data_IF_581218339033
#
_entry.id   IF_581218339033
#
_cell.length_a   1.000
_cell.length_b   1.000
_cell.length_c   1.000
_cell.angle_alpha   90.00
_cell.angle_beta   90.00
_cell.angle_gamma   90.00
#
_symmetry.space_group_name_H-M   'P 1'
#
loop_
_entity.id
_entity.type
_entity.pdbx_description
1 polymer ?
#
# COMPACT_ATOMS: atom_id res chain seq x y z
N UNK A 1 22.17 34.29 14.88
CA UNK A 1 21.09 33.34 14.03
C UNK A 1 21.00 32.24 14.76
N UNK A 2 20.26 31.63 15.50
CA UNK A 2 19.77 30.89 16.38
C UNK A 2 20.27 29.42 15.33
N UNK A 3 20.62 28.61 15.90
CA UNK A 3 20.83 27.22 15.20
C UNK A 3 19.40 26.44 14.91
N UNK A 4 18.33 26.74 15.37
CA UNK A 4 17.01 26.07 14.83
C UNK A 4 16.51 27.14 13.41
N UNK A 5 17.17 28.50 13.27
CA UNK A 5 16.63 29.16 12.43
C UNK A 5 17.72 28.78 11.17
N UNK A 6 18.58 28.25 11.39
CA UNK A 6 19.48 27.83 10.46
C UNK A 6 18.70 26.58 9.59
N UNK A 7 18.32 25.70 10.61
CA UNK A 7 17.66 24.24 10.40
C UNK A 7 16.34 24.20 9.54
N UNK A 8 15.43 25.54 9.80
CA UNK A 8 14.20 26.22 9.18
C UNK A 8 14.74 26.14 7.85
N UNK A 9 15.98 27.36 7.65
CA UNK A 9 15.82 28.24 6.51
C UNK A 9 16.44 26.63 5.71
N UNK A 10 17.41 25.44 5.90
CA UNK A 10 17.65 24.96 5.28
C UNK A 10 16.57 23.71 5.14
N UNK A 11 15.72 23.60 5.47
CA UNK A 11 14.31 22.87 5.16
C UNK A 11 13.68 23.35 4.04
N UNK A 12 13.35 24.90 3.89
CA UNK A 12 13.07 25.75 2.80
C UNK A 12 13.57 25.92 1.71
N UNK A 13 15.09 25.50 1.71
CA UNK A 13 16.06 25.34 0.41
C UNK A 13 15.90 24.07 -0.05
N UNK A 14 15.20 23.16 0.31
CA UNK A 14 15.39 21.69 -0.55
C UNK A 14 13.94 21.74 -1.11
N UNK A 15 12.62 22.82 -0.76
CA UNK A 15 11.59 22.22 -1.52
C UNK A 15 11.40 23.19 -2.94
N UNK A 16 12.35 24.05 -3.19
CA UNK A 16 12.38 24.77 -4.73
C UNK A 16 12.26 24.43 -5.82
N UNK A 17 13.47 23.35 -5.97
CA UNK A 17 13.94 22.68 -7.28
C UNK A 17 13.00 21.39 -7.95
N UNK A 18 11.61 21.55 -7.60
CA UNK A 18 10.86 20.25 -8.40
C UNK A 18 10.48 20.30 -9.36
N UNK A 19 11.62 19.85 -10.36
CA UNK A 19 11.59 19.52 -12.45
C UNK A 19 10.09 18.58 -11.98
N UNK A 20 8.99 18.48 -13.30
CA UNK A 20 8.13 18.06 -13.39
C UNK A 20 8.10 16.52 -13.85
N UNK A 21 9.27 15.85 -12.94
CA UNK A 21 9.18 14.05 -13.29
C UNK A 21 7.82 13.64 -13.21
N UNK A 22 7.43 11.75 -13.65
CA UNK A 22 6.62 11.13 -13.45
C UNK A 22 6.11 11.44 -11.52
N UNK A 23 4.80 11.57 -11.50
CA UNK A 23 4.92 11.42 -9.66
C UNK A 23 4.26 10.48 -9.43
N UNK A 24 3.98 9.26 -9.97
CA UNK A 24 2.75 8.20 -10.11
C UNK A 24 3.90 6.69 -10.05
N UNK A 25 5.04 6.85 -9.17
CA UNK A 25 5.62 5.63 -9.54
C UNK A 25 5.32 4.67 -8.14
N UNK A 26 4.97 3.60 -8.13
CA UNK A 26 5.30 2.41 -7.11
C UNK A 26 3.60 2.95 -6.51
N UNK A 27 2.80 2.48 -7.11
CA UNK A 27 1.57 2.94 -6.87
C UNK A 27 0.84 1.49 -6.25
N UNK A 28 1.49 0.37 -6.36
CA UNK A 28 0.63 -0.96 -6.06
C UNK A 28 1.15 -0.97 -4.79
N UNK A 29 2.10 -0.48 -3.86
CA UNK A 29 2.34 -0.20 -2.29
C UNK A 29 1.33 0.76 -1.95
N UNK A 30 -0.05 1.27 -2.95
CA UNK A 30 -1.17 2.16 -2.29
C UNK A 30 -2.20 1.29 -1.87
N UNK A 31 -2.43 0.22 -2.45
CA UNK A 31 -3.47 -0.72 -2.87
C UNK A 31 -4.44 -1.35 -1.45
N UNK A 32 -3.14 -1.43 -0.49
CA UNK A 32 -3.23 -2.14 1.15
C UNK A 32 -3.10 -3.55 0.99
N UNK A 33 -3.14 -3.74 2.12
CA UNK A 33 -2.61 -5.08 3.08
C UNK A 33 -3.36 -5.36 3.76
N UNK A 34 -3.72 -7.05 3.99
CA UNK A 34 -4.62 -7.55 4.78
C UNK A 34 -5.99 -7.35 4.58
N UNK A 35 -6.98 -8.45 4.62
CA UNK A 35 -8.18 -8.72 4.71
C UNK A 35 -9.23 -7.49 5.40
N UNK A 36 -8.52 -7.59 7.08
CA UNK A 36 -9.07 -7.02 7.56
C UNK A 36 -8.81 -5.41 7.72
N UNK A 37 -7.91 -5.02 7.41
CA UNK A 37 -7.69 -3.03 6.77
C UNK A 37 -8.24 -2.91 5.78
N UNK A 38 -8.43 -3.79 4.62
CA UNK A 38 -9.28 -3.47 3.51
C UNK A 38 -10.45 -3.32 4.16
N UNK A 39 -11.02 -4.55 4.57
CA UNK A 39 -12.46 -4.39 5.23
C UNK A 39 -13.20 -2.84 5.97
N UNK A 40 -12.09 -2.83 6.36
CA UNK A 40 -11.94 -1.13 7.53
C UNK A 40 -11.47 0.23 6.28
N UNK A 41 -11.96 -0.07 4.95
CA UNK A 41 -11.41 1.01 4.12
C UNK A 41 -9.76 1.84 4.49
N UNK A 42 -8.83 0.51 4.90
CA UNK A 42 -7.73 1.29 5.44
C UNK A 42 -7.73 1.94 6.23
N UNK A 43 -8.75 2.45 7.26
CA UNK A 43 -8.20 3.15 8.38
C UNK A 43 -8.00 2.49 9.72
N UNK A 44 -6.79 2.18 9.52
CA UNK A 44 -6.20 1.23 10.54
C UNK A 44 -4.75 1.97 10.89
N UNK A 45 -4.65 3.19 10.65
CA UNK A 45 -2.86 3.40 11.02
C UNK A 45 -2.78 3.84 12.25
N UNK A 46 -3.86 4.17 13.41
CA UNK A 46 -4.03 3.88 14.56
C UNK A 46 -4.02 2.86 15.01
N UNK A 47 -4.50 2.12 14.89
CA UNK A 47 -5.01 0.83 15.20
C UNK A 47 -4.41 -0.76 15.45
N UNK A 48 -3.90 -0.54 13.85
CA UNK A 48 -2.68 -2.02 13.68
C UNK A 48 -1.66 -2.51 14.83
N UNK A 49 -2.00 -3.51 15.16
CA UNK A 49 -1.12 -4.10 16.55
C UNK A 49 -0.72 -4.93 16.39
N UNK A 50 -0.54 -5.53 14.82
CA UNK A 50 0.01 -7.09 14.55
C UNK A 50 1.39 -7.23 13.28
N UNK A 51 1.65 -8.28 12.86
CA UNK A 51 2.45 -8.33 11.98
C UNK A 51 2.28 -7.37 10.53
N UNK A 52 0.88 -7.16 10.24
CA UNK A 52 0.34 -6.15 9.47
C UNK A 52 0.64 -4.77 9.50
N UNK A 53 1.59 -4.63 10.71
CA UNK A 53 2.16 -3.26 11.21
C UNK A 53 2.87 -2.66 10.26
N UNK A 54 3.85 -3.50 9.44
CA UNK A 54 5.20 -3.74 8.70
C UNK A 54 4.70 -2.94 7.43
N UNK A 55 3.61 -3.00 7.09
CA UNK A 55 3.02 -2.46 6.22
C UNK A 55 2.06 -0.86 6.44
N UNK A 56 1.52 -1.29 7.93
CA UNK A 56 0.33 0.21 7.74
C UNK A 56 1.35 1.47 8.43
N UNK A 57 1.66 0.63 9.68
CA UNK A 57 2.16 1.58 10.28
C UNK A 57 3.68 0.67 11.28
N UNK A 58 5.12 0.77 11.50
CA UNK A 58 6.12 0.02 11.97
C UNK A 58 5.90 0.40 13.49
N UNK A 59 5.66 1.20 13.85
CA UNK A 59 5.58 1.50 15.62
C UNK A 59 4.23 0.48 16.28
N UNK A 60 3.41 -0.19 15.33
CA UNK A 60 2.41 -0.79 15.93
C UNK A 60 2.81 -2.34 16.58
N UNK A 61 4.12 -2.75 15.84
CA UNK A 61 5.13 -4.10 15.74
C UNK A 61 5.11 -4.06 17.59
N UNK A 62 5.25 -3.40 18.32
CA UNK A 62 5.53 -2.93 19.81
C UNK A 62 4.54 -3.80 20.43
N UNK A 63 3.13 -4.13 19.99
CA UNK A 63 1.91 -4.27 20.48
C UNK A 63 1.80 -5.73 20.23
N UNK A 64 3.00 -6.72 19.73
CA UNK A 64 2.64 -8.33 19.22
C UNK A 64 3.06 -8.94 20.33
N UNK A 65 2.57 -9.79 20.97
CA UNK A 65 2.35 -10.73 22.22
C UNK A 65 3.85 -11.64 21.61
N UNK A 66 3.39 -12.14 20.22
CA UNK A 66 4.57 -13.40 19.98
C UNK A 66 5.09 -13.20 18.85
N UNK A 67 5.86 -14.02 18.00
CA UNK A 67 6.19 -14.22 16.36
C UNK A 67 4.85 -14.59 15.85
N UNK A 68 4.72 -13.47 15.00
CA UNK A 68 3.37 -13.87 14.14
C UNK A 68 3.70 -13.92 12.46
N UNK A 69 3.10 -14.58 11.65
CA UNK A 69 2.62 -14.55 9.89
C UNK A 69 1.64 -13.88 10.03
N UNK A 70 1.84 -13.24 8.44
CA UNK A 70 0.44 -12.76 8.01
C UNK A 70 0.28 -13.01 6.05
N UNK A 71 -0.02 -14.01 5.60
CA UNK A 71 -0.35 -14.19 4.28
C UNK A 71 -1.82 -13.38 4.29
N UNK A 72 -2.13 -13.03 2.67
CA UNK A 72 -2.91 -12.40 1.99
C UNK A 72 -2.53 -12.76 -0.04
N UNK A 73 -3.93 -13.23 -0.43
CA UNK A 73 -4.10 -13.36 -1.67
C UNK A 73 -4.96 -12.50 -1.81
N UNK A 74 -5.38 -11.85 -3.47
CA UNK A 74 -6.39 -11.14 -3.43
C UNK A 74 -6.25 -11.35 -5.36
N UNK A 75 -7.26 -11.36 -5.99
CA UNK A 75 -7.02 -10.90 -7.46
C UNK A 75 -7.76 -9.84 -7.87
N UNK A 76 -7.24 -9.35 -8.63
CA UNK A 76 -8.05 -7.98 -9.40
C UNK A 76 -8.00 -7.69 -10.57
N UNK A 77 -8.93 -7.23 -11.12
CA UNK A 77 -9.58 -6.65 -12.33
C UNK A 77 -10.01 -8.56 -13.09
N UNK A 78 -10.69 -8.75 -12.83
CA UNK A 78 -11.77 -10.26 -13.12
C UNK A 78 -10.43 -11.15 -13.05
N UNK A 79 -9.28 -11.61 -12.30
CA UNK A 79 -8.63 -12.26 -12.34
C UNK A 79 -7.47 -11.37 -13.37
N UNK A 80 -6.80 -10.91 -13.59
CA UNK A 80 -5.74 -10.22 -14.42
C UNK A 80 -4.85 -10.22 -14.02
N UNK A 81 -5.03 -9.53 -12.69
CA UNK A 81 -3.99 -9.16 -11.74
C UNK A 81 -3.94 -10.04 -10.25
N UNK A 82 -2.64 -10.33 -9.90
CA UNK A 82 -2.96 -10.89 -8.79
C UNK A 82 -2.04 -10.13 -7.92
N UNK A 83 -2.08 -10.22 -6.55
CA UNK A 83 -1.57 -9.45 -5.42
C UNK A 83 -1.84 -10.13 -4.09
N UNK A 84 -0.60 -10.18 -4.64
CA UNK A 84 0.24 -11.16 -2.45
C UNK A 84 1.21 -10.69 -1.89
N UNK A 85 0.73 -10.68 0.04
CA UNK A 85 1.95 -10.37 0.87
C UNK A 85 1.68 -11.61 1.53
N UNK A 86 3.26 -11.65 2.02
CA UNK A 86 3.29 -12.14 3.00
C UNK A 86 4.30 -11.42 4.22
N UNK A 87 4.13 -11.55 5.56
CA UNK A 87 5.22 -10.82 6.55
C UNK A 87 4.65 -11.82 7.75
N UNK A 88 6.85 -11.23 8.15
CA UNK A 88 6.70 -12.09 9.61
C UNK A 88 7.01 -10.67 10.34
N UNK A 89 6.93 -10.88 11.40
CA UNK A 89 6.92 -9.87 12.76
C UNK A 89 7.91 -10.37 14.15
N UNK A 90 8.34 -9.97 14.67
CA UNK A 90 8.85 -10.76 15.90
C UNK A 90 9.35 -9.55 17.06
N UNK A 91 8.61 -9.74 18.24
CA UNK A 91 9.13 -9.33 19.49
C UNK A 91 11.06 -9.51 19.89
N UNK A 92 11.54 -8.78 19.76
CA UNK A 92 13.11 -8.73 20.32
C UNK A 92 13.04 -8.66 21.81
N UNK A 93 12.42 -7.38 22.39
CA UNK A 93 12.06 -7.16 23.66
C UNK A 93 10.74 -6.42 24.33
N UNK A 94 10.62 -5.56 25.45
CA UNK A 94 9.55 -5.09 25.97
C UNK A 94 9.32 -3.45 24.81
N UNK A 95 10.34 -3.23 24.67
CA UNK A 95 10.95 -1.87 24.02
C UNK A 95 11.22 -1.73 22.21
N UNK A 96 11.17 -3.17 21.61
CA UNK A 96 11.71 -3.12 20.29
C UNK A 96 11.36 -4.41 19.81
N UNK A 97 10.90 -4.52 18.52
CA UNK A 97 10.16 -5.24 17.71
C UNK A 97 10.93 -5.08 16.21
N UNK A 98 10.91 -6.38 15.47
CA UNK A 98 11.55 -6.48 13.88
C UNK A 98 10.33 -6.84 13.51
N UNK A 99 10.63 -6.64 12.10
CA UNK A 99 9.35 -7.08 10.96
C UNK A 99 10.12 -6.64 9.34
N UNK A 100 9.39 -8.06 8.99
CA UNK A 100 9.97 -7.78 7.13
C UNK A 100 8.58 -8.22 6.63
N UNK A 101 8.15 -7.80 5.39
CA UNK A 101 7.34 -8.23 4.83
C UNK A 101 7.90 -8.19 3.15
N UNK A 102 6.95 -8.76 2.49
CA UNK A 102 6.68 -8.59 0.87
C UNK A 102 5.68 -8.79 0.30
N UNK A 103 5.71 -7.80 -0.76
CA UNK A 103 4.28 -7.68 -1.76
C UNK A 103 4.57 -7.93 -3.09
N UNK A 104 4.07 -8.51 -3.95
CA UNK A 104 4.13 -9.16 -5.48
C UNK A 104 2.72 -8.55 -5.94
N UNK A 105 2.86 -7.51 -6.95
CA UNK A 105 1.61 -7.11 -7.80
C UNK A 105 2.23 -7.42 -8.86
N UNK A 106 1.18 -8.68 -9.63
CA UNK A 106 1.39 -8.90 -11.10
C UNK A 106 0.56 -9.38 -11.98
N UNK A 107 0.51 -9.17 -13.03
CA UNK A 107 0.00 -9.56 -14.45
C UNK A 107 0.63 -11.03 -14.82
N UNK A 108 0.59 -11.90 -14.98
CA UNK A 108 1.39 -13.52 -15.70
C UNK A 108 0.76 -13.62 -17.05
N UNK A 109 1.32 -14.34 -17.83
CA UNK A 109 0.73 -14.75 -19.00
C UNK A 109 0.01 -14.17 -20.18
N UNK A 110 0.81 -12.19 -20.13
CA UNK A 110 0.92 -11.64 -21.53
C UNK A 110 1.18 -12.15 -22.51
N UNK A 111 0.68 -11.64 -23.26
CA UNK A 111 1.11 -12.33 -24.79
C UNK A 111 1.85 -11.33 -25.63
N UNK A 112 3.34 -11.73 -25.63
CA UNK A 112 4.22 -10.52 -26.60
C UNK A 112 3.67 -11.20 -28.43
N UNK A 113 2.69 -10.48 -29.23
CA UNK A 113 2.33 -10.59 -29.86
C UNK A 113 3.75 -9.65 -30.89
N UNK A 114 4.87 -9.06 -30.80
CA UNK A 114 5.70 -8.36 -31.85
C UNK A 114 6.09 -9.27 -32.71
N UNK A 115 6.56 -10.33 -32.57
CA UNK A 115 7.10 -10.86 -33.90
C UNK A 115 5.88 -12.04 -34.67
N UNK A 116 4.39 -11.59 -34.51
CA UNK A 116 3.45 -12.39 -35.06
C UNK A 116 3.75 -12.20 -36.64
N UNK A 117 3.98 -10.94 -37.26
CA UNK A 117 3.54 -10.72 -38.25
C UNK A 117 5.14 -10.78 -38.98
N UNK A 118 5.05 -11.30 -40.35
CA UNK A 118 6.76 -11.43 -40.43
C UNK A 118 6.83 -9.96 -41.12
N UNK A 119 7.94 -9.54 -42.26
CA UNK A 119 8.55 -8.80 -43.08
C UNK A 119 7.50 -8.64 -44.45
N UNK A 120 6.73 -9.85 -44.92
CA UNK A 120 6.52 -10.47 -45.80
C UNK A 120 4.60 -9.75 -45.68
N UNK A 121 4.25 -10.14 -44.50
CA UNK A 121 2.62 -9.41 -44.09
C UNK A 121 2.33 -11.47 -43.70
N UNK A 122 2.86 -12.18 -43.62
CA UNK A 122 2.57 -13.44 -43.07
C UNK A 122 2.35 -13.72 -41.43
N UNK A 123 0.92 -13.94 -41.06
CA UNK A 123 1.00 -14.46 -39.45
C UNK A 123 1.36 -15.88 -39.17
N UNK A 124 2.21 -15.91 -38.06
CA UNK A 124 3.07 -16.95 -37.51
C UNK A 124 2.64 -17.26 -35.96
N UNK A 125 1.98 -17.65 -35.78
CA UNK A 125 1.33 -18.10 -33.97
C UNK A 125 2.01 -18.47 -33.22
N UNK A 126 3.02 -19.65 -33.95
CA UNK A 126 3.87 -20.38 -33.31
C UNK A 126 5.29 -19.03 -32.78
N UNK A 127 4.90 -18.10 -32.53
CA UNK A 127 5.90 -16.83 -32.41
C UNK A 127 5.39 -16.11 -31.17
N UNK A 128 4.25 -16.12 -31.04
CA UNK A 128 3.66 -15.71 -29.58
C UNK A 128 4.53 -16.68 -28.69
N UNK A 129 5.22 -15.21 -27.86
CA UNK A 129 5.67 -15.76 -26.29
C UNK A 129 4.85 -15.23 -25.31
N UNK A 130 4.98 -15.79 -23.80
CA UNK A 130 3.90 -15.09 -22.93
C UNK A 130 5.46 -14.66 -22.00
N UNK A 131 5.25 -13.39 -21.51
CA UNK A 131 5.82 -13.01 -20.16
C UNK A 131 5.15 -12.57 -19.33
N UNK A 132 5.51 -12.10 -17.95
CA UNK A 132 5.08 -11.63 -16.74
C UNK A 132 5.25 -9.95 -17.04
N UNK A 133 4.56 -9.26 -16.13
CA UNK A 133 4.99 -8.08 -15.30
C UNK A 133 4.89 -8.06 -13.87
N UNK A 134 5.67 -7.75 -13.27
CA UNK A 134 5.72 -8.07 -12.04
C UNK A 134 5.75 -6.68 -11.23
N UNK A 135 5.33 -6.55 -9.80
CA UNK A 135 6.33 -5.10 -8.85
C UNK A 135 6.46 -6.26 -7.47
N UNK A 136 7.40 -5.54 -7.23
CA UNK A 136 7.84 -6.34 -5.59
C UNK A 136 8.02 -4.86 -4.39
N UNK A 137 7.44 -4.99 -3.87
CA UNK A 137 8.08 -4.67 -2.58
C UNK A 137 8.80 -5.62 -1.53
N UNK A 138 9.62 -4.69 -1.36
CA UNK A 138 10.27 -5.43 0.06
C UNK A 138 10.86 -4.84 1.34
N UNK A 139 9.86 -4.66 2.28
CA UNK A 139 9.84 -3.62 3.94
C UNK A 139 10.81 -4.64 4.89
N UNK A 140 11.34 -3.67 5.58
CA UNK A 140 12.51 -4.48 6.78
C UNK A 140 12.39 -3.30 7.78
N UNK A 141 11.03 -3.66 8.79
CA UNK A 141 10.48 -3.01 9.64
C UNK A 141 11.39 -3.16 10.86
N UNK A 142 11.47 -1.71 11.81
CA UNK A 142 12.14 -2.06 12.91
C UNK A 142 10.98 -0.75 13.77
N UNK A 143 11.27 -1.08 15.30
CA UNK A 143 10.24 -0.71 16.08
C UNK A 143 10.48 -0.14 17.36
N UNK A 144 10.86 0.70 17.95
CA UNK A 144 10.83 1.23 19.42
C UNK A 144 9.57 1.93 20.47
N UNK A 145 10.04 1.76 21.52
CA UNK A 145 9.43 2.44 22.55
C UNK A 145 10.24 3.41 22.77
N UNK A 146 9.34 5.05 23.01
CA UNK A 146 10.23 5.89 23.77
C UNK A 146 9.31 6.11 24.95
N UNK A 147 9.73 5.51 26.25
CA UNK A 147 9.49 5.56 27.29
C UNK A 147 9.14 6.98 28.14
N UNK A 148 10.00 8.20 28.05
CA UNK A 148 9.70 9.89 28.25
C UNK A 148 8.28 10.11 27.34
N UNK A 149 8.03 9.99 26.23
CA UNK A 149 6.94 10.52 25.32
C UNK A 149 5.65 9.38 25.58
N UNK A 150 6.18 8.38 26.09
CA UNK A 150 4.85 7.09 25.97
C UNK A 150 4.02 7.34 24.51
N UNK A 151 5.24 7.79 23.51
CA UNK A 151 4.91 6.73 22.06
C UNK A 151 5.75 5.74 21.71
N UNK A 152 5.21 4.69 20.98
CA UNK A 152 6.21 3.78 19.92
C UNK A 152 6.07 4.51 18.62
N UNK A 153 7.16 4.79 18.19
CA UNK A 153 7.82 4.61 16.44
C UNK A 153 8.41 3.15 16.15
N UNK A 154 8.62 3.83 14.83
CA UNK A 154 8.93 2.24 13.72
C UNK A 154 9.43 3.22 12.43
N UNK A 155 10.14 2.90 11.81
CA UNK A 155 10.87 2.40 10.70
C UNK A 155 10.64 1.78 9.78
N UNK A 156 10.73 1.88 8.10
CA UNK A 156 10.60 1.06 7.22
C UNK A 156 11.92 1.47 6.48
N UNK A 157 12.93 0.45 6.22
CA UNK A 157 13.42 0.60 4.87
C UNK A 157 12.76 -0.58 3.82
N UNK A 158 12.53 0.31 2.54
CA UNK A 158 12.08 -0.02 1.35
C UNK A 158 12.87 0.20 0.45
N UNK A 159 12.37 -1.77 -0.38
CA UNK A 159 13.57 -1.92 -1.43
C UNK A 159 12.57 -2.58 -2.46
N UNK A 160 12.45 -1.59 -3.78
CA UNK A 160 10.85 -2.08 -4.59
C UNK A 160 12.09 -2.72 -5.70
N UNK A 161 11.21 -3.55 -6.88
CA UNK A 161 12.15 -4.30 -7.64
C UNK A 161 10.90 -4.25 -8.49
N UNK A 162 11.19 -4.03 -9.88
CA UNK A 162 9.74 -4.27 -10.52
C UNK A 162 10.30 -4.91 -11.89
N UNK A 163 9.61 -5.49 -12.73
CA UNK A 163 10.08 -6.65 -14.16
C UNK A 163 9.10 -6.62 -15.05
N UNK A 164 9.15 -6.15 -16.34
CA UNK A 164 8.39 -6.25 -17.14
C UNK A 164 8.89 -7.37 -18.61
N UNK A 165 8.51 -8.43 -17.87
CA UNK A 165 9.26 -9.61 -18.89
C UNK A 165 10.83 -9.35 -18.76
N UNK A 166 11.40 -9.53 -20.17
CA UNK A 166 12.65 -9.33 -20.52
C UNK A 166 12.72 -7.68 -21.23
N UNK A 167 12.14 -6.84 -21.24
CA UNK A 167 12.35 -5.72 -21.81
C UNK A 167 12.71 -4.26 -20.66
N UNK A 168 12.39 -4.58 -19.81
CA UNK A 168 12.84 -3.91 -18.75
C UNK A 168 12.70 -3.78 -17.21
N UNK A 169 13.66 -3.52 -16.20
CA UNK A 169 13.16 -3.79 -15.04
C UNK A 169 14.09 -2.40 -14.46
N UNK A 170 13.42 -2.32 -12.77
CA UNK A 170 13.69 -1.40 -12.11
C UNK A 170 13.81 -1.76 -10.38
N UNK A 171 15.20 -0.94 -10.21
CA UNK A 171 14.99 -0.61 -8.59
C UNK A 171 15.08 0.55 -7.77
N UNK A 172 14.78 0.25 -6.75
CA UNK A 172 14.15 1.37 -6.50
C UNK A 172 14.51 1.64 -4.60
N UNK A 173 14.47 2.42 -3.66
CA UNK A 173 14.86 2.58 -2.47
C UNK A 173 13.99 4.04 -1.78
N UNK A 174 13.76 3.06 -0.83
CA UNK A 174 12.82 4.60 0.35
C UNK A 174 12.58 4.16 1.53
N UNK A 175 12.37 4.99 2.11
CA UNK A 175 12.15 5.17 3.69
C UNK A 175 10.77 5.51 4.34
N UNK A 176 9.99 5.00 5.36
CA UNK A 176 8.99 5.29 5.89
C UNK A 176 9.40 5.23 7.43
N UNK A 177 8.27 6.43 7.93
CA UNK A 177 8.46 6.71 9.57
C UNK A 177 7.09 6.44 10.08
N UNK A 178 6.73 5.47 11.03
CA UNK A 178 5.43 5.12 11.70
C UNK A 178 5.71 5.82 13.10
N UNK A 179 4.83 6.56 13.54
CA UNK A 179 4.69 6.96 15.03
C UNK A 179 3.05 6.57 15.82
N UNK A 180 2.71 5.70 16.95
CA UNK A 180 1.55 5.64 17.25
C UNK A 180 1.76 5.82 19.25
N UNK A 181 0.37 6.56 19.13
CA UNK A 181 0.37 6.98 20.60
C UNK A 181 -1.24 6.14 21.29
N UNK A 182 -1.24 5.60 22.38
CA UNK A 182 -2.73 5.58 23.27
C UNK A 182 -2.09 6.10 24.40
N UNK A 183 -3.49 7.08 24.49
CA UNK A 183 -3.90 7.71 25.81
C UNK A 183 -4.55 6.83 26.85
N UNK A 184 -4.59 7.08 28.45
CA UNK A 184 -5.20 6.88 29.22
C UNK A 184 -7.05 6.04 29.14
N UNK A 185 -7.45 6.88 28.20
CA UNK A 185 -8.86 7.06 27.54
C UNK A 185 -9.22 6.40 26.39
N UNK A 186 -8.08 5.56 25.71
CA UNK A 186 -8.03 4.19 25.16
C UNK A 186 -8.58 4.88 23.47
N UNK A 187 -7.71 6.35 23.24
CA UNK A 187 -8.04 6.60 22.22
C UNK A 187 -6.90 6.50 21.61
N UNK A 188 -6.62 6.36 20.58
CA UNK A 188 -5.57 5.76 19.54
C UNK A 188 -5.35 6.88 18.64
N UNK A 189 -3.90 7.12 18.79
CA UNK A 189 -3.44 8.29 17.48
C UNK A 189 -2.54 7.40 16.73
N UNK A 190 -2.37 7.69 15.04
CA UNK A 190 -1.50 6.97 14.40
C UNK A 190 -0.95 7.98 13.24
N UNK A 191 0.08 8.22 12.96
CA UNK A 191 0.84 8.93 11.79
C UNK A 191 1.63 8.02 10.90
N UNK A 192 1.69 7.62 9.40
CA UNK A 192 2.90 7.40 8.98
C UNK A 192 3.13 8.57 7.75
N UNK A 193 4.30 8.43 7.59
CA UNK A 193 4.68 9.13 6.34
C UNK A 193 5.65 7.86 6.10
N UNK A 194 5.22 7.53 4.34
CA UNK A 194 5.48 7.03 3.34
C UNK A 194 6.55 7.83 2.75
N UNK A 195 7.34 7.42 2.00
CA UNK A 195 8.74 7.95 1.07
C UNK A 195 8.84 9.18 1.58
N UNK A 196 9.30 9.22 3.31
CA UNK A 196 9.74 10.47 3.87
C UNK A 196 10.78 11.07 2.73
N UNK A 197 12.46 10.10 2.74
CA UNK A 197 13.54 10.58 1.75
C UNK A 197 12.74 10.51 0.53
N UNK A 198 11.89 10.69 -0.13
CA UNK A 198 11.33 10.11 -1.54
C UNK A 198 11.77 9.07 -2.25
N UNK A 199 11.29 8.23 -2.78
CA UNK A 199 11.36 6.94 -3.33
C UNK A 199 12.12 7.24 -4.80
N UNK A 200 13.45 6.59 -5.10
CA UNK A 200 13.55 6.43 -6.12
C UNK A 200 13.97 5.02 -6.16
N UNK A 201 13.23 5.36 -8.19
CA UNK A 201 13.18 3.99 -9.04
C UNK A 201 14.37 4.22 -10.18
N UNK A 202 14.93 3.49 -10.64
CA UNK A 202 15.85 3.23 -11.94
C UNK A 202 15.75 2.41 -12.38
N UNK A 203 15.49 2.50 -13.82
CA UNK A 203 14.90 1.62 -14.73
C UNK A 203 15.92 1.20 -15.75
N UNK A 204 16.31 -0.05 -15.90
CA UNK A 204 16.93 -0.47 -17.07
C UNK A 204 16.48 -0.87 -18.05
N UNK A 205 16.49 -0.90 -18.99
CA UNK A 205 15.98 -1.20 -20.55
C UNK A 205 17.09 -2.41 -21.66
N UNK A 206 16.18 -3.21 -21.92
CA UNK A 206 16.80 -4.11 -23.05
C UNK A 206 16.58 -3.67 -24.15
N UNK A 207 18.09 -2.88 -24.77
CA UNK A 207 17.69 -2.09 -26.25
C UNK A 207 17.55 -2.89 -26.87
N UNK A 208 18.28 -4.04 -26.90
CA UNK A 208 17.57 -5.12 -28.35
C UNK A 208 16.18 -5.44 -28.52
N UNK A 209 15.31 -5.67 -27.10
CA UNK A 209 13.54 -5.93 -27.42
C UNK A 209 12.95 -4.47 -27.51
N UNK A 210 13.57 -3.62 -27.00
CA UNK A 210 13.11 -2.29 -27.90
C UNK A 210 13.09 -2.03 -29.20
N UNK A 211 14.25 -2.01 -29.55
CA UNK A 211 14.70 -2.32 -30.98
C UNK A 211 13.70 -2.80 -31.71
N UNK A 212 13.19 -4.46 -31.40
CA UNK A 212 12.28 -5.11 -31.97
C UNK A 212 10.81 -4.59 -32.03
N UNK A 213 10.37 -4.14 -30.71
CA UNK A 213 9.39 -3.52 -30.84
C UNK A 213 8.85 -1.97 -31.61
N UNK A 214 10.34 -1.49 -32.05
CA UNK A 214 10.22 -0.24 -32.67
C UNK A 214 10.45 -0.72 -34.05
N UNK A 215 11.14 -1.90 -34.57
CA UNK A 215 11.02 -2.43 -35.92
C UNK A 215 9.41 -2.57 -36.13
N UNK A 216 8.52 -3.26 -35.05
CA UNK A 216 7.21 -3.59 -35.69
C UNK A 216 6.18 -2.75 -34.99
N UNK A 217 6.41 -1.49 -35.12
CA UNK A 217 5.49 -0.63 -35.10
C UNK A 217 6.14 0.47 -35.88
N UNK A 218 6.23 0.49 -37.52
CA UNK A 218 6.39 1.58 -38.32
C UNK A 218 5.50 3.11 -38.17
N UNK A 219 6.15 4.32 -37.54
CA UNK A 219 5.34 5.59 -37.78
C UNK A 219 4.39 6.20 -36.40
N UNK A 220 4.98 5.42 -35.13
CA UNK A 220 4.25 5.55 -33.77
C UNK A 220 5.79 6.64 -33.09
N UNK A 221 5.04 7.27 -32.38
CA UNK A 221 6.48 8.01 -31.24
C UNK A 221 7.05 7.25 -30.32
N UNK A 222 8.62 7.40 -30.96
CA UNK A 222 9.69 6.23 -29.90
C UNK A 222 10.20 7.18 -29.05
N UNK A 223 9.88 7.65 -28.25
CA UNK A 223 10.52 8.23 -26.70
C UNK A 223 10.87 6.95 -26.35
N UNK A 224 11.65 7.22 -25.88
CA UNK A 224 12.60 6.24 -25.05
C UNK A 224 11.97 6.46 -23.24
N UNK A 225 11.60 5.75 -22.74
CA UNK A 225 11.03 6.06 -20.94
C UNK A 225 12.14 6.65 -20.28
N UNK A 226 11.71 7.70 -19.90
CA UNK A 226 12.63 8.14 -18.59
C UNK A 226 12.90 7.03 -17.61
N UNK A 227 14.65 7.30 -17.07
CA UNK A 227 15.06 6.05 -16.86
C UNK A 227 14.79 6.34 -14.57
N UNK A 228 14.55 7.19 -14.41
CA UNK A 228 14.25 7.63 -13.56
C UNK A 228 13.07 8.12 -12.96
N UNK A 229 12.13 7.61 -12.09
CA UNK A 229 11.04 8.29 -11.42
C UNK A 229 11.04 8.15 -10.00
N UNK A 230 10.66 9.27 -9.37
CA UNK A 230 10.43 8.98 -8.04
C UNK A 230 8.94 9.08 -7.41
N UNK A 231 8.69 8.59 -6.32
CA UNK A 231 7.72 9.03 -5.59
C UNK A 231 7.83 9.79 -4.25
N UNK A 232 7.04 10.91 -4.15
CA UNK A 232 6.87 11.60 -3.12
C UNK A 232 6.42 11.50 -2.02
N UNK A 233 6.41 11.97 -0.90
CA UNK A 233 6.30 11.70 0.26
C UNK A 233 4.67 11.74 0.52
N UNK A 234 3.99 10.44 1.49
CA UNK A 234 2.68 11.05 1.68
C UNK A 234 2.53 10.54 3.09
N UNK A 235 1.09 10.93 3.71
CA UNK A 235 1.20 10.92 5.09
C UNK A 235 -0.21 10.38 5.41
N UNK A 236 -0.39 9.44 6.19
CA UNK A 236 -1.50 9.06 7.15
C UNK A 236 -1.80 9.61 8.42
N UNK A 237 -2.80 10.15 8.48
CA UNK A 237 -2.46 10.44 10.16
C UNK A 237 -4.46 9.33 10.34
N UNK A 238 -4.50 9.24 11.56
CA UNK A 238 -5.54 8.16 12.23
C UNK A 238 -5.99 8.29 13.38
N UNK A 239 -7.38 7.94 13.68
CA UNK A 239 -7.42 8.32 15.06
C UNK A 239 -8.64 7.42 15.25
N UNK A 240 -8.71 6.21 16.45
CA UNK A 240 -9.36 5.36 16.79
C UNK A 240 -9.38 5.11 18.16
N UNK A 241 -10.97 4.25 18.51
CA UNK A 241 -11.12 3.95 20.16
C UNK A 241 -11.96 2.44 19.83
N UNK A 242 -11.06 1.61 20.61
CA UNK A 242 -11.93 0.78 21.14
C UNK A 242 -13.20 1.07 22.34
N UNK A 243 -14.29 0.42 21.91
CA UNK A 243 -15.21 0.76 22.68
C UNK A 243 -15.75 -1.01 22.87
N UNK A 244 -15.96 -1.19 24.49
CA UNK A 244 -16.03 -2.22 24.92
C UNK A 244 -17.83 -2.24 25.46
N UNK A 245 -18.68 -2.47 24.47
CA UNK A 245 -20.67 -2.66 24.56
C UNK A 245 -20.80 -3.37 26.35
N UNK A 246 -19.90 -5.16 25.79
CA UNK A 246 -20.07 -5.79 27.29
C UNK A 246 -18.72 -6.64 26.78
N UNK A 247 -19.10 -7.69 27.59
CA UNK A 247 -18.31 -9.16 28.15
C UNK A 247 -17.85 -9.94 26.53
N UNK A 248 -19.00 -9.93 26.06
CA UNK A 248 -19.10 -10.19 24.72
C UNK A 248 -18.64 -9.58 23.56
N UNK A 249 -19.21 -8.14 23.68
CA UNK A 249 -18.91 -7.49 22.24
C UNK A 249 -18.17 -6.55 22.00
N UNK A 250 -17.35 -6.52 21.56
CA UNK A 250 -16.47 -4.95 20.87
C UNK A 250 -16.31 -5.23 20.11
N UNK A 251 -16.36 -3.25 19.89
CA UNK A 251 -16.86 -1.84 18.94
C UNK A 251 -14.97 -1.66 18.55
N UNK A 252 -14.68 -1.45 17.12
CA UNK A 252 -13.40 -0.40 17.13
C UNK A 252 -14.34 0.70 16.45
N UNK A 253 -14.32 1.60 16.66
CA UNK A 253 -14.02 3.17 15.08
C UNK A 253 -12.73 3.42 14.97
N UNK A 254 -12.75 3.75 13.54
CA UNK A 254 -11.34 3.78 13.26
C UNK A 254 -11.49 5.63 12.01
N UNK A 255 -10.84 6.02 12.34
CA UNK A 255 -11.69 7.64 11.02
C UNK A 255 -9.44 7.98 10.83
N UNK A 256 -9.18 7.91 9.25
CA UNK A 256 -7.75 8.37 9.00
C UNK A 256 -8.47 9.24 7.63
N UNK A 257 -7.53 9.77 7.78
CA UNK A 257 -6.87 10.89 6.81
C UNK A 257 -5.46 10.83 5.94
N UNK A 258 -5.54 10.39 4.49
CA UNK A 258 -4.67 10.09 3.12
C UNK A 258 -4.16 11.38 2.79
N UNK A 259 -3.13 12.07 3.09
CA UNK A 259 -2.73 13.15 2.45
C UNK A 259 -1.59 12.70 1.62
N UNK A 260 -1.95 13.30 -0.06
CA UNK A 260 -1.18 13.23 -0.91
C UNK A 260 -0.40 14.73 -1.35
N UNK A 261 0.35 14.94 -1.49
CA UNK A 261 1.47 16.27 -1.73
C UNK A 261 1.63 16.85 -3.02
N UNK A 262 0.51 16.63 -3.33
CA UNK A 262 -0.54 17.05 -5.17
C UNK A 262 -1.67 17.50 -5.41
N UNK A 263 -2.06 17.69 -6.54
CA UNK A 263 -3.39 18.05 -7.10
C UNK A 263 -3.83 16.57 -7.23
N UNK A 264 -4.93 15.93 -6.84
CA UNK A 264 -5.65 14.95 -7.29
C UNK A 264 -7.25 15.04 -7.36
N UNK A 265 -7.59 14.11 -8.02
CA UNK A 265 -9.40 13.97 -7.63
C UNK A 265 -9.97 13.41 -6.24
N UNK A 266 -9.28 14.09 -5.37
CA UNK A 266 -9.79 13.56 -4.03
C UNK A 266 -10.43 14.09 -3.30
N UNK A 267 -11.66 13.99 -2.35
CA UNK A 267 -12.41 15.10 -1.92
C UNK A 267 -12.55 16.01 -1.24
N UNK A 268 -11.25 16.92 -0.98
CA UNK A 268 -10.45 17.78 -0.75
C UNK A 268 -9.13 17.53 -1.41
N UNK A 269 -9.10 18.90 -2.58
CA UNK A 269 -8.07 18.76 -3.50
C UNK A 269 -7.41 20.35 -3.65
N UNK A 270 -6.20 20.87 -3.52
CA UNK A 270 -6.04 21.87 -3.79
C UNK A 270 -4.43 21.57 -4.43
N UNK A 271 -4.10 23.28 -5.07
CA UNK A 271 -2.75 23.44 -5.89
C UNK A 271 -1.44 22.44 -5.21
N UNK A 272 -1.30 22.64 -3.98
CA UNK A 272 -0.32 21.82 -3.46
C UNK A 272 -0.81 20.28 -2.46
N UNK A 273 -1.49 19.98 -2.06
CA UNK A 273 -1.91 18.74 -1.61
C UNK A 273 -3.23 19.00 -1.54
N UNK A 274 -3.70 17.07 -1.66
CA UNK A 274 -4.81 16.36 -1.52
C UNK A 274 -5.47 15.56 -0.12
N UNK A 275 -6.64 15.64 -0.03
CA UNK A 275 -7.15 14.69 1.33
C UNK A 275 -8.11 13.81 1.14
N UNK A 276 -7.78 12.48 1.17
CA UNK A 276 -8.81 11.79 1.50
C UNK A 276 -9.27 11.34 2.75
N UNK A 277 -10.13 11.01 3.21
CA UNK A 277 -10.75 10.55 4.40
C UNK A 277 -11.50 9.19 4.19
N UNK A 278 -10.98 8.51 5.21
CA UNK A 278 -11.41 7.01 5.47
C UNK A 278 -12.30 6.53 7.05
N UNK A 279 -13.17 5.98 6.75
CA UNK A 279 -13.83 5.37 8.09
C UNK A 279 -14.04 3.98 8.10
N UNK A 280 -13.79 3.57 8.76
CA UNK A 280 -13.65 1.90 9.57
C UNK A 280 -14.64 1.14 10.92
N UNK A 281 -15.50 0.51 10.87
CA UNK A 281 -15.67 -0.26 11.70
C UNK A 281 -15.52 -1.09 11.85
N UNK A 282 -15.10 -1.57 12.99
CA UNK A 282 -14.87 -3.63 13.55
C UNK A 282 -16.29 -3.68 14.56
N UNK A 283 -16.79 -4.88 14.63
CA UNK A 283 -17.55 -5.49 15.55
C UNK A 283 -17.37 -7.30 16.15
N UNK A 284 -16.59 -7.08 16.88
CA UNK A 284 -16.66 -8.10 17.40
C UNK A 284 -17.65 -9.07 18.78
N UNK A 285 -17.61 -10.54 18.16
CA UNK A 285 -18.12 -10.94 19.34
C UNK A 285 -17.50 -12.26 19.98
N UNK A 286 -17.25 -12.55 21.46
CA UNK A 286 -16.62 -13.09 21.67
C UNK A 286 -15.29 -13.35 21.68
N UNK A 287 -14.53 -12.07 20.76
CA UNK A 287 -13.70 -12.85 20.02
C UNK A 287 -12.77 -13.87 19.08
N UNK A 288 -14.11 -14.35 18.23
CA UNK A 288 -14.34 -14.94 17.47
C UNK A 288 -14.47 -14.59 16.43
N UNK A 289 -15.65 -14.20 16.22
CA UNK A 289 -15.99 -13.83 14.83
C UNK A 289 -16.29 -12.21 14.80
N UNK A 290 -15.45 -11.41 13.77
CA UNK A 290 -15.66 -10.37 13.70
C UNK A 290 -16.17 -9.44 12.15
N UNK A 291 -16.95 -8.65 12.18
CA UNK A 291 -18.06 -8.05 11.04
C UNK A 291 -17.24 -6.57 10.74
N UNK A 292 -16.45 -6.28 9.79
CA UNK A 292 -15.96 -4.89 9.60
C UNK A 292 -17.11 -4.21 8.19
N UNK A 293 -16.57 -2.70 8.33
CA UNK A 293 -17.37 -2.03 7.27
C UNK A 293 -16.75 -0.62 7.11
N UNK A 294 -16.26 -0.26 5.94
CA UNK A 294 -15.56 0.92 5.57
C UNK A 294 -15.80 2.05 4.77
N UNK A 295 -15.59 2.80 5.00
CA UNK A 295 -15.87 3.85 3.55
C UNK A 295 -15.02 4.64 3.00
N UNK A 296 -14.11 4.44 2.35
CA UNK A 296 -12.93 5.26 1.50
C UNK A 296 -13.02 5.63 0.15
N UNK A 297 -11.72 6.32 -0.33
CA UNK A 297 -11.14 6.01 -1.64
C UNK A 297 -12.69 7.64 -2.45
N UNK A 298 -13.36 8.46 -1.11
CA UNK A 298 -13.52 9.27 -1.80
C UNK A 298 -13.57 10.47 -2.97
N UNK A 299 -13.70 10.32 -3.99
CA UNK A 299 -13.05 11.14 -5.36
C UNK A 299 -14.34 11.99 -5.94
N UNK A 300 -13.49 13.10 -6.69
CA UNK A 300 -14.77 13.79 -7.50
C UNK A 300 -14.77 13.72 -9.14
N UNK A 301 -15.55 12.94 -9.40
CA UNK A 301 -15.29 12.23 -10.77
C UNK A 301 -16.23 13.26 -11.63
N UNK A 302 -15.52 13.52 -13.07
CA UNK A 302 -15.80 14.72 -14.03
C UNK A 302 -16.22 13.68 -15.30
N UNK A 303 -17.46 14.23 -15.49
CA UNK A 303 -19.07 13.63 -15.88
C UNK A 303 -18.70 14.13 -17.25
N UNK A 304 -19.09 13.53 -18.48
CA UNK A 304 -19.40 13.98 -19.84
C UNK A 304 -19.85 14.81 -20.16
N UNK A 305 -21.11 15.55 -18.96
CA UNK A 305 -21.70 17.10 -19.28
C UNK A 305 -20.95 17.92 -18.64
N UNK A 306 -19.35 17.68 -18.34
CA UNK A 306 -18.79 18.85 -17.39
C UNK A 306 -19.50 18.71 -15.56
N UNK A 307 -20.24 17.65 -15.60
CA UNK A 307 -21.21 18.38 -14.38
C UNK A 307 -19.44 17.28 -13.04
N UNK A 308 -19.42 17.36 -11.66
CA UNK A 308 -18.94 16.52 -11.10
C UNK A 308 -19.60 15.56 -10.00
N UNK A 309 -19.30 14.38 -9.91
CA UNK A 309 -19.94 13.26 -9.25
C UNK A 309 -18.92 13.35 -8.12
N UNK A 310 -19.54 12.99 -6.70
CA UNK A 310 -19.01 12.85 -5.59
C UNK A 310 -19.08 10.88 -5.86
N UNK A 311 -17.78 10.02 -5.73
CA UNK A 311 -17.81 8.77 -5.60
C UNK A 311 -16.92 8.64 -4.75
N UNK A 312 -17.32 6.96 -4.05
CA UNK A 312 -16.86 6.33 -2.87
C UNK A 312 -16.66 4.75 -2.88
N UNK A 313 -15.43 4.65 -2.04
CA UNK A 313 -15.81 3.44 -2.09
C UNK A 313 -15.98 2.32 -0.79
N UNK A 314 -17.18 1.45 -0.81
CA UNK A 314 -17.53 0.84 0.11
C UNK A 314 -16.68 -0.40 0.30
N UNK A 315 -16.55 -1.27 1.58
CA UNK A 315 -16.06 -2.06 1.92
C UNK A 315 -16.68 -2.83 3.18
N UNK A 316 -16.38 -4.34 2.97
CA UNK A 316 -16.77 -5.36 3.40
C UNK A 316 -15.40 -6.45 4.37
N UNK A 317 -16.15 -6.70 5.33
CA UNK A 317 -15.01 -7.96 5.76
C UNK A 317 -15.97 -8.39 6.81
N UNK A 318 -15.48 -9.38 6.92
CA UNK A 318 -15.82 -11.02 8.20
C UNK A 318 -14.08 -11.10 8.59
N UNK A 319 -13.97 -11.64 9.73
CA UNK A 319 -13.01 -12.23 10.45
C UNK A 319 -13.53 -13.19 11.42
N UNK A 320 -12.66 -14.35 11.40
CA UNK A 320 -12.50 -15.31 12.51
C UNK A 320 -11.57 -15.22 13.20
N UNK A 321 -11.73 -15.69 13.99
CA UNK A 321 -9.96 -15.81 15.28
C UNK A 321 -10.36 -16.88 16.07
N UNK A 322 -9.48 -17.93 15.77
CA UNK A 322 -9.47 -19.47 15.99
C UNK A 322 -8.16 -19.82 16.99
N UNK A 323 -8.05 -18.96 17.91
CA UNK A 323 -7.16 -18.90 19.12
C UNK A 323 -5.70 -18.60 18.40
N UNK A 324 -5.27 -19.31 17.69
CA UNK A 324 -3.35 -19.08 17.06
C UNK A 324 -3.80 -18.85 15.58
N UNK A 325 -4.59 -18.89 14.99
CA UNK A 325 -4.86 -18.66 13.45
C UNK A 325 -6.00 -17.78 13.49
N UNK A 326 -5.95 -16.36 12.68
CA UNK A 326 -7.05 -15.33 12.22
C UNK A 326 -7.29 -15.60 10.78
N UNK A 327 -8.45 -15.59 10.18
CA UNK A 327 -8.63 -15.88 8.80
C UNK A 327 -9.54 -14.80 8.59
N UNK A 328 -9.43 -14.30 7.44
CA UNK A 328 -10.17 -13.04 7.16
C UNK A 328 -10.44 -12.94 5.71
N UNK A 329 -11.85 -12.19 5.32
CA UNK A 329 -11.80 -12.36 4.00
C UNK A 329 -12.51 -10.59 3.89
N UNK A 330 -12.32 -9.71 2.66
CA UNK A 330 -12.86 -8.66 2.33
C UNK A 330 -13.58 -8.60 0.84
N UNK A 331 -14.28 -7.94 0.76
CA UNK A 331 -15.00 -7.88 -0.56
C UNK A 331 -15.11 -6.23 -0.45
N UNK A 332 -14.69 -5.75 -2.05
CA UNK A 332 -14.12 -4.20 -2.13
C UNK A 332 -14.41 -4.19 -3.26
N UNK A 333 -14.50 -3.00 -3.96
CA UNK A 333 -14.81 -2.37 -5.21
C UNK A 333 -13.25 -1.53 -5.66
N UNK A 334 -12.60 -1.83 -6.58
CA UNK A 334 -11.27 -1.38 -6.37
C UNK A 334 -11.18 -0.86 -7.85
N UNK A 335 -11.84 0.25 -8.33
CA UNK A 335 -11.72 0.87 -9.59
C UNK A 335 -13.26 1.11 -10.05
N UNK A 336 -14.16 1.44 -9.24
CA UNK A 336 -15.40 1.72 -9.35
C UNK A 336 -15.81 2.21 -11.30
N UNK A 337 -15.44 1.71 -12.02
CA UNK A 337 -15.76 2.26 -13.48
C UNK A 337 -16.03 0.62 -14.22
N UNK A 338 -15.35 -0.44 -13.78
CA UNK A 338 -14.94 -1.69 -14.46
C UNK A 338 -16.64 -2.26 -14.58
N UNK A 339 -16.47 -3.48 -15.80
CA UNK A 339 -17.56 -4.46 -15.09
C UNK A 339 -17.22 -5.74 -14.28
N UNK A 340 -16.40 -5.69 -14.25
CA UNK A 340 -15.47 -6.76 -13.32
C UNK A 340 -15.60 -5.51 -11.88
N UNK A 341 -16.63 -5.80 -10.87
CA UNK A 341 -17.69 -5.39 -10.03
C UNK A 341 -16.79 -5.23 -8.72
N UNK A 342 -16.13 -6.03 -8.14
CA UNK A 342 -15.62 -6.34 -7.20
C UNK A 342 -14.25 -7.69 -6.88
N UNK A 343 -13.57 -6.86 -5.95
CA UNK A 343 -12.45 -7.56 -5.73
C UNK A 343 -12.45 -8.69 -4.47
N UNK A 344 -12.17 -9.55 -4.50
CA UNK A 344 -11.96 -10.89 -3.37
C UNK A 344 -10.78 -10.89 -2.65
N UNK A 345 -10.36 -10.03 -1.12
CA UNK A 345 -8.96 -10.86 -0.93
C UNK A 345 -9.31 -11.59 0.45
N UNK A 346 -8.60 -12.68 0.41
CA UNK A 346 -8.35 -13.65 1.97
C UNK A 346 -7.14 -13.48 2.68
N UNK A 347 -6.88 -12.98 3.81
CA UNK A 347 -5.89 -13.54 4.78
C UNK A 347 -5.99 -14.22 5.73
N UNK A 348 -4.87 -14.98 6.25
CA UNK A 348 -4.72 -15.61 6.94
C UNK A 348 -3.37 -15.11 7.98
N UNK A 349 -3.54 -15.07 9.44
CA UNK A 349 -2.77 -14.75 10.45
C UNK A 349 -2.22 -15.94 11.34
N UNK A 350 -1.01 -16.25 11.53
CA UNK A 350 -1.09 -17.22 12.44
C UNK A 350 0.23 -16.85 13.68
N UNK A 351 0.12 -16.95 14.73
CA UNK A 351 0.65 -16.59 15.66
C UNK A 351 1.63 -17.84 16.22
N UNK A 352 2.40 -17.40 15.91
CA UNK A 352 3.98 -18.79 16.36
C UNK A 352 3.65 -18.65 17.60
N UNK A 353 3.70 -20.54 18.59
CA UNK A 353 4.37 -20.61 19.40
C UNK A 353 5.80 -21.31 19.15
N UNK A 354 6.72 -20.60 18.98
CA UNK A 354 7.82 -21.02 19.00
C UNK A 354 8.31 -21.51 20.63
N UNK A 355 8.04 -23.20 20.59
CA UNK A 355 8.37 -23.61 21.91
C UNK A 355 9.82 -23.45 22.25
N UNK A 356 9.62 -22.70 23.25
CA UNK A 356 11.15 -22.39 23.93
C UNK A 356 12.08 -23.45 24.88
#
# INVERSE_FOLDING_TARGET
MNKYTLIVLLFFYFVSNSQNRSKYSNEFLNIGVDARSIGMANAVVSSVKDVNSTYWNPAGLLNIDRDEVSLMHSNYFANIANYNYLSYAKKIDNESALGFSIIRFGVDDIMDTTQLIDSQGNINYNRIELFSAADYGFLFSYAKRNKFLNINYGVNLKIIRRVIGDFANSWGFGFDLGIQHENQNGWKFGIMIRDITTTYNSWSFNQEKLNDIQNALDGQNQEIPEKNEISIPKMQIGLSKDIFLNNEYSMLAAFDLFILFEQTNDLISTSFASINPSIGFEVGYIDLIFLRLGLGNFQNELQYDSSTELSFQPNFGIGFNLNNIEINYAFTDIGNQSAALYSNIFSVKFNLNILR
#
